data_IF_312772376694
#
_entry.id   IF_312772376694
#
_cell.length_a   1.000
_cell.length_b   1.000
_cell.length_c   1.000
_cell.angle_alpha   90.00
_cell.angle_beta   90.00
_cell.angle_gamma   90.00
#
_symmetry.space_group_name_H-M   'P 1'
#
loop_
_entity.id
_entity.type
_entity.pdbx_description
1 polymer ?
#
# COMPACT_ATOMS: atom_id res chain seq x y z
N UNK A 1 18.31 21.35 1.27
CA UNK A 1 18.13 21.47 3.03
C UNK A 1 18.52 20.63 3.47
N UNK A 2 19.50 21.30 4.74
CA UNK A 2 19.40 19.82 6.01
C UNK A 2 18.36 19.98 6.41
N UNK A 3 17.84 18.36 6.58
CA UNK A 3 16.50 18.64 7.60
C UNK A 3 17.24 18.95 9.25
N UNK A 4 16.23 19.35 9.99
CA UNK A 4 16.61 20.00 11.48
C UNK A 4 16.26 18.33 11.70
N UNK A 5 16.48 18.63 12.95
CA UNK A 5 16.74 17.30 13.83
C UNK A 5 15.29 17.19 14.56
N UNK A 6 14.23 16.10 14.72
CA UNK A 6 13.18 16.19 15.39
C UNK A 6 13.44 16.95 17.19
N UNK A 7 14.05 16.58 17.90
CA UNK A 7 14.77 17.06 19.00
C UNK A 7 14.48 19.10 18.88
N UNK A 8 15.28 19.23 18.44
CA UNK A 8 15.66 20.77 18.07
C UNK A 8 14.21 21.44 17.59
N UNK A 9 13.67 20.74 17.00
CA UNK A 9 12.34 21.45 16.25
C UNK A 9 11.22 20.84 18.07
N UNK A 10 11.55 20.43 18.55
CA UNK A 10 10.38 20.02 19.60
C UNK A 10 10.63 21.37 20.76
N UNK A 11 11.69 21.59 20.78
CA UNK A 11 12.65 22.96 21.58
C UNK A 11 11.89 23.79 21.06
N UNK A 12 11.86 24.44 19.58
CA UNK A 12 11.73 25.63 19.14
C UNK A 12 10.16 25.99 18.83
N UNK A 13 9.44 24.60 18.98
CA UNK A 13 7.93 24.50 19.41
C UNK A 13 7.67 24.62 20.40
N UNK A 14 8.81 25.06 21.67
CA UNK A 14 8.56 24.64 22.74
C UNK A 14 7.56 23.55 23.85
N UNK A 15 7.92 22.57 23.46
CA UNK A 15 7.20 21.29 23.86
C UNK A 15 7.66 20.62 24.85
N UNK A 16 9.30 20.84 24.57
CA UNK A 16 10.24 20.64 25.60
C UNK A 16 11.29 21.94 26.22
N UNK A 17 12.05 21.79 27.14
CA UNK A 17 13.08 22.56 27.29
C UNK A 17 14.44 21.89 26.77
N UNK A 18 15.77 23.15 26.53
CA UNK A 18 17.01 22.60 26.31
C UNK A 18 17.34 21.23 27.21
N UNK A 19 17.01 21.65 28.18
CA UNK A 19 17.80 20.21 29.88
C UNK A 19 16.63 18.85 29.10
N UNK A 20 15.87 19.25 29.17
CA UNK A 20 14.66 17.89 28.61
C UNK A 20 15.45 17.30 27.35
N UNK A 21 15.87 18.00 26.38
CA UNK A 21 16.11 17.44 25.21
C UNK A 21 17.81 16.61 25.49
N UNK A 22 18.37 17.15 26.90
CA UNK A 22 19.71 16.68 26.96
C UNK A 22 19.55 15.36 27.80
N UNK A 23 18.81 15.00 28.52
CA UNK A 23 18.05 13.85 29.41
C UNK A 23 17.94 13.00 28.16
N UNK A 24 16.76 13.83 26.87
CA UNK A 24 16.39 12.82 26.04
C UNK A 24 17.50 12.04 25.15
N UNK A 25 18.66 12.48 24.77
CA UNK A 25 19.82 12.04 23.83
C UNK A 25 20.65 11.26 25.08
N UNK A 26 20.98 11.56 26.30
CA UNK A 26 21.22 10.58 26.97
C UNK A 26 20.71 8.97 27.09
N UNK A 27 19.03 9.08 27.70
CA UNK A 27 18.30 7.93 27.50
C UNK A 27 18.23 7.17 26.20
N UNK A 28 18.52 7.83 24.92
CA UNK A 28 18.43 7.54 23.68
C UNK A 28 20.12 6.93 23.64
N UNK A 29 20.89 6.69 23.99
CA UNK A 29 22.04 6.02 23.99
C UNK A 29 22.02 4.86 25.07
N UNK A 30 20.60 4.72 25.77
CA UNK A 30 20.65 3.71 26.83
C UNK A 30 20.00 2.54 26.39
N UNK A 31 19.01 3.00 24.95
CA UNK A 31 17.87 2.24 24.47
C UNK A 31 18.28 2.18 22.68
N UNK A 32 19.21 1.70 22.52
CA UNK A 32 19.71 1.51 20.86
C UNK A 32 18.59 1.11 20.19
N UNK A 33 18.21 1.75 19.27
CA UNK A 33 16.53 1.13 18.62
C UNK A 33 15.80 2.37 18.39
N UNK A 34 15.47 2.88 19.86
CA UNK A 34 14.57 3.58 20.14
C UNK A 34 14.42 5.08 19.27
N UNK A 35 13.46 5.46 18.80
CA UNK A 35 13.10 6.67 18.33
C UNK A 35 13.07 7.86 19.13
N UNK A 36 13.87 9.05 19.01
CA UNK A 36 13.92 9.96 20.71
C UNK A 36 12.24 10.55 20.35
N UNK A 37 11.84 10.39 19.43
CA UNK A 37 10.11 11.19 19.39
C UNK A 37 9.04 9.93 20.71
N UNK A 38 9.47 8.69 20.46
CA UNK A 38 8.98 7.55 20.88
C UNK A 38 9.46 7.44 22.96
N UNK A 39 10.65 8.08 22.78
CA UNK A 39 11.24 7.67 24.08
C UNK A 39 10.61 9.21 25.24
N UNK A 40 10.44 10.36 23.92
CA UNK A 40 10.01 11.35 24.45
C UNK A 40 8.30 11.45 25.24
N UNK A 41 7.86 10.49 24.48
CA UNK A 41 6.42 10.13 24.79
C UNK A 41 6.36 8.77 25.77
N UNK A 42 7.23 8.03 25.68
CA UNK A 42 7.28 7.13 27.10
C UNK A 42 7.77 7.88 28.56
N UNK A 43 8.62 8.63 28.45
CA UNK A 43 8.71 9.43 29.46
C UNK A 43 7.76 10.79 29.71
N UNK A 44 6.77 11.01 28.64
CA UNK A 44 5.53 11.73 29.72
C UNK A 44 6.08 13.16 29.01
N UNK A 45 7.08 13.44 28.31
CA UNK A 45 7.75 14.72 28.31
C UNK A 45 6.88 15.47 27.01
N UNK A 46 6.08 14.71 26.29
CA UNK A 46 5.49 15.49 24.92
C UNK A 46 4.29 14.24 24.66
N UNK A 47 3.13 14.74 24.41
CA UNK A 47 1.85 13.90 23.47
C UNK A 47 2.44 13.30 21.99
N UNK A 48 1.56 12.78 21.63
CA UNK A 48 1.49 11.84 20.87
C UNK A 48 1.26 13.23 19.44
N UNK A 49 0.43 14.38 20.03
CA UNK A 49 -0.11 15.39 19.00
C UNK A 49 0.97 16.11 18.89
N UNK A 50 1.72 16.61 20.04
CA UNK A 50 2.83 17.04 20.15
C UNK A 50 3.83 16.29 19.27
N UNK A 51 4.31 15.12 19.24
CA UNK A 51 5.06 14.63 18.01
C UNK A 51 4.95 14.44 16.84
N UNK A 52 3.62 14.50 16.31
CA UNK A 52 3.23 14.51 15.07
C UNK A 52 2.93 16.25 14.62
N UNK A 53 3.13 16.58 15.31
CA UNK A 53 2.70 18.34 15.01
C UNK A 53 4.55 18.76 14.52
N UNK A 54 5.90 17.85 15.63
CA UNK A 54 7.06 18.10 14.92
C UNK A 54 7.72 17.54 14.01
N UNK A 55 7.17 16.49 13.58
CA UNK A 55 7.38 15.63 12.31
C UNK A 55 7.01 16.16 11.28
N UNK A 56 5.39 16.81 10.90
CA UNK A 56 5.17 17.10 10.32
C UNK A 56 5.72 19.00 10.27
N UNK A 57 5.99 19.35 11.22
CA UNK A 57 7.18 20.47 10.87
C UNK A 57 8.40 20.64 10.13
N UNK A 58 8.88 18.81 10.34
CA UNK A 58 10.55 18.68 10.19
C UNK A 58 10.22 18.54 8.59
N UNK A 59 8.77 18.10 7.89
CA UNK A 59 8.81 17.40 6.63
C UNK A 59 8.20 18.68 5.31
N UNK A 60 7.71 19.61 6.36
CA UNK A 60 7.08 20.64 5.62
C UNK A 60 5.28 19.92 5.52
N UNK A 61 4.97 19.55 6.10
CA UNK A 61 3.65 18.61 5.69
C UNK A 61 2.54 19.20 6.75
N UNK A 62 1.50 18.70 6.74
CA UNK A 62 0.23 19.58 7.30
C UNK A 62 -0.48 18.17 8.51
N UNK A 63 -0.33 18.24 9.51
CA UNK A 63 -1.35 17.84 10.77
C UNK A 63 -2.94 17.16 10.75
N UNK A 64 -3.43 16.60 10.35
CA UNK A 64 -4.96 16.04 10.67
C UNK A 64 -5.21 15.45 11.45
N UNK A 65 -6.57 15.94 12.47
CA UNK A 65 -6.98 15.22 13.04
C UNK A 65 -7.98 13.80 12.71
N UNK A 66 -8.07 12.95 12.82
CA UNK A 66 -8.79 11.81 12.10
C UNK A 66 -10.61 11.46 12.84
N UNK A 67 -10.05 12.02 14.15
CA UNK A 67 -10.90 11.78 15.03
C UNK A 67 -12.53 12.09 14.24
N UNK A 68 -12.98 13.35 13.59
CA UNK A 68 -14.23 13.66 12.71
C UNK A 68 -14.24 13.88 11.48
N UNK A 69 -13.11 13.36 11.02
CA UNK A 69 -13.42 13.17 9.03
C UNK A 69 -13.65 12.04 9.26
N UNK A 70 -15.23 12.25 8.24
CA UNK A 70 -15.80 11.27 7.17
C UNK A 70 -14.91 10.55 6.28
N UNK A 71 -14.50 9.68 5.53
CA UNK A 71 -14.24 9.17 4.81
C UNK A 71 -15.52 8.80 3.66
N UNK A 72 -15.13 9.49 2.08
CA UNK A 72 -16.09 8.57 1.43
C UNK A 72 -15.70 7.58 1.10
N UNK A 73 -16.73 6.28 0.75
CA UNK A 73 -16.69 5.22 0.72
C UNK A 73 -15.92 4.92 -1.20
N UNK A 74 -15.80 5.97 -1.67
CA UNK A 74 -15.07 5.96 -2.95
C UNK A 74 -13.24 6.09 -2.81
N UNK A 75 -13.15 7.20 -1.86
CA UNK A 75 -12.02 6.69 -1.25
C UNK A 75 -11.55 5.96 -0.83
N UNK A 76 -12.34 5.37 0.37
CA UNK A 76 -12.03 4.18 0.63
C UNK A 76 -11.49 2.90 -0.26
N UNK A 77 -11.87 2.67 -1.25
CA UNK A 77 -11.76 1.91 -2.19
C UNK A 77 -10.79 2.43 -3.32
N UNK A 78 -9.71 3.28 -3.04
CA UNK A 78 -8.36 3.52 -3.92
C UNK A 78 -7.22 3.04 -3.02
N UNK A 79 -7.51 2.71 -2.01
CA UNK A 79 -6.55 1.71 -1.36
C UNK A 79 -7.07 0.61 -0.13
N UNK A 80 -6.47 -0.54 -0.82
CA UNK A 80 -6.86 -1.75 -0.07
C UNK A 80 -6.70 -2.04 1.03
N UNK A 81 -7.65 -2.83 1.92
CA UNK A 81 -7.03 -2.69 3.45
C UNK A 81 -5.52 -3.31 3.88
N UNK A 82 -5.04 -4.40 3.27
CA UNK A 82 -3.80 -4.78 3.39
C UNK A 82 -2.43 -3.37 3.17
N UNK A 83 -2.83 -2.67 1.84
CA UNK A 83 -2.18 -1.67 2.13
C UNK A 83 -2.51 -0.86 2.88
N UNK A 84 -3.31 -0.46 3.27
CA UNK A 84 -3.64 0.66 4.47
C UNK A 84 -3.14 0.05 5.77
N UNK A 85 -3.55 -1.13 5.99
CA UNK A 85 -2.57 -1.78 7.35
C UNK A 85 -1.14 -1.91 6.97
N UNK A 86 -0.17 -2.37 6.17
CA UNK A 86 0.99 -2.53 5.85
C UNK A 86 1.20 -1.28 6.22
N UNK A 87 1.43 -0.20 5.30
CA UNK A 87 2.03 1.58 5.56
C UNK A 87 1.60 2.03 6.41
N UNK A 88 0.35 1.92 6.93
CA UNK A 88 -0.24 2.22 7.97
C UNK A 88 -0.84 3.57 7.37
N UNK A 89 -1.66 3.47 6.72
CA UNK A 89 -2.00 4.59 5.79
C UNK A 89 -3.43 4.98 6.00
N UNK A 90 -4.45 5.72 6.00
CA UNK A 90 -5.56 6.33 5.64
C UNK A 90 -6.04 7.16 4.69
N UNK A 91 -6.79 6.83 3.76
CA UNK A 91 -7.09 8.10 2.00
C UNK A 91 -8.32 8.55 2.97
N UNK A 92 -7.93 9.90 2.65
CA UNK A 92 -8.85 11.21 3.04
C UNK A 92 -9.75 11.95 2.24
N UNK A 93 -9.28 12.00 1.05
CA UNK A 93 -9.68 12.86 -0.40
C UNK A 93 -8.98 11.80 -1.31
N UNK A 94 -9.70 12.29 -2.70
CA UNK A 94 -9.47 11.87 -4.13
C UNK A 94 -9.77 13.24 -5.11
N UNK A 95 -9.05 14.13 -5.28
CA UNK A 95 -9.45 15.02 -5.90
C UNK A 95 -8.62 15.31 -6.88
N UNK A 96 -8.77 15.73 -8.53
CA UNK A 96 -7.61 16.06 -9.73
C UNK A 96 -6.52 14.84 -9.92
N UNK A 97 -6.93 13.82 -9.56
CA UNK A 97 -6.01 12.43 -9.97
C UNK A 97 -4.46 12.97 -8.78
N UNK A 98 -5.06 13.31 -7.61
CA UNK A 98 -4.46 12.96 -6.13
C UNK A 98 -5.24 12.65 -5.14
N UNK A 99 -4.25 11.43 -4.29
CA UNK A 99 -5.27 11.03 -3.06
C UNK A 99 -4.51 11.54 -1.95
N UNK A 100 -4.90 12.23 -1.19
CA UNK A 100 -4.38 12.62 0.19
C UNK A 100 -4.72 11.90 1.11
N UNK A 101 -3.80 11.66 1.89
CA UNK A 101 -3.51 10.70 2.31
C UNK A 101 -3.20 10.96 3.94
N UNK A 102 -3.81 10.41 5.38
CA UNK A 102 -2.77 10.38 6.56
C UNK A 102 -1.64 9.29 6.74
N UNK A 103 -0.32 9.66 6.98
CA UNK A 103 0.27 9.03 7.95
C UNK A 103 1.00 9.35 9.26
N UNK A 104 1.16 7.94 9.58
CA UNK A 104 1.85 8.32 11.15
C UNK A 104 3.55 8.57 11.18
N UNK A 105 4.19 8.32 10.35
CA UNK A 105 5.49 8.59 10.34
C UNK A 105 5.87 8.93 8.76
N UNK A 106 5.70 10.36 8.82
CA UNK A 106 5.99 11.20 7.42
C UNK A 106 7.36 11.06 6.99
N UNK A 107 9.11 10.26 7.50
CA UNK A 107 10.22 10.19 7.01
C UNK A 107 10.05 8.89 6.30
N UNK A 108 9.35 8.18 6.06
CA UNK A 108 9.55 6.80 5.27
C UNK A 108 8.61 7.39 3.83
N UNK A 109 9.51 8.19 2.94
CA UNK A 109 9.01 8.97 2.07
C UNK A 109 9.24 7.77 1.08
N UNK A 110 9.82 6.73 0.84
CA UNK A 110 9.57 5.33 0.01
C UNK A 110 8.16 4.72 -0.18
N UNK A 111 7.30 5.12 0.86
CA UNK A 111 5.91 4.40 0.91
C UNK A 111 5.17 5.52 -0.07
N UNK A 112 5.61 6.69 -0.24
CA UNK A 112 4.37 7.73 -1.05
C UNK A 112 4.92 7.55 -2.83
N UNK A 113 6.57 7.05 -2.93
CA UNK A 113 7.22 6.70 -3.67
C UNK A 113 6.38 5.23 -4.31
N UNK A 114 6.10 4.48 -3.56
CA UNK A 114 5.57 3.02 -3.65
C UNK A 114 3.93 3.19 -4.06
N UNK A 115 3.29 4.08 -3.41
CA UNK A 115 2.35 4.22 -3.50
C UNK A 115 1.79 5.09 -4.58
N UNK A 116 2.46 5.85 -5.28
CA UNK A 116 2.43 6.32 -6.16
C UNK A 116 2.73 5.38 -7.59
N UNK A 117 3.72 4.61 -7.61
CA UNK A 117 4.11 3.62 -8.20
C UNK A 117 2.98 2.40 -8.30
N UNK A 118 2.15 2.39 -7.96
CA UNK A 118 1.35 1.23 -7.75
C UNK A 118 0.07 1.36 -8.00
N UNK A 119 -0.31 3.16 -7.81
CA UNK A 119 -1.77 3.26 -7.71
C UNK A 119 -2.00 4.20 -9.01
N UNK A 120 -1.16 4.62 -9.60
CA UNK A 120 -0.79 5.53 -10.98
C UNK A 120 -1.26 7.00 -10.13
N UNK A 121 -1.46 7.83 -9.26
CA UNK A 121 -2.06 8.79 -9.06
C UNK A 121 -0.92 9.78 -8.03
N UNK A 122 -1.59 10.91 -8.06
CA UNK A 122 -0.06 11.89 -7.29
C UNK A 122 -0.77 11.77 -5.34
N UNK A 123 0.36 11.37 -4.53
CA UNK A 123 0.08 11.36 -3.62
C UNK A 123 0.57 12.46 -2.54
N UNK A 124 -0.80 13.08 -1.98
CA UNK A 124 -0.36 13.84 -0.83
C UNK A 124 -0.41 13.47 0.76
N UNK A 125 1.37 13.35 1.28
CA UNK A 125 0.78 13.34 2.61
C UNK A 125 -0.03 14.15 3.61
N UNK A 126 -0.24 13.63 4.23
CA UNK A 126 -0.73 14.24 5.46
C UNK A 126 -0.38 13.81 7.01
N UNK A 127 0.18 14.28 7.93
CA UNK A 127 0.64 13.44 9.39
C UNK A 127 -0.48 13.65 10.07
N UNK A 128 -1.02 12.57 10.95
CA UNK A 128 -1.85 11.90 12.13
C UNK A 128 -1.47 10.88 12.87
N UNK A 129 -1.72 11.38 14.18
CA UNK A 129 -0.88 10.51 15.04
C UNK A 129 -1.28 8.42 15.12
N UNK A 130 -0.32 7.96 15.40
CA UNK A 130 -0.28 6.59 15.51
C UNK A 130 -1.25 6.18 15.92
N UNK A 131 -2.25 6.46 17.01
CA UNK A 131 -3.62 6.08 17.70
C UNK A 131 -4.59 6.58 17.03
N UNK A 132 -5.04 7.47 16.05
CA UNK A 132 -5.54 7.63 15.28
C UNK A 132 -5.85 7.28 14.08
N UNK A 133 -4.69 7.04 13.30
CA UNK A 133 -4.33 5.93 12.24
C UNK A 133 -5.02 4.56 12.43
N UNK A 134 -4.70 3.73 14.07
CA UNK A 134 -5.06 2.65 14.08
C UNK A 134 -6.43 2.58 14.39
N UNK A 135 -7.44 3.61 15.24
CA UNK A 135 -8.61 3.65 14.99
C UNK A 135 -8.98 3.90 14.22
N UNK A 136 -8.53 4.38 12.79
CA UNK A 136 -9.75 4.76 11.45
C UNK A 136 -9.49 3.86 10.73
N UNK A 137 -8.38 2.86 11.08
CA UNK A 137 -8.20 1.35 9.76
C UNK A 137 -8.98 0.48 10.32
N UNK A 138 -9.12 0.33 11.97
CA UNK A 138 -10.31 -0.51 12.30
C UNK A 138 -11.70 -0.12 12.28
N UNK A 139 -12.00 1.42 12.45
CA UNK A 139 -13.67 1.70 12.20
C UNK A 139 -13.83 1.83 10.15
N UNK A 140 -12.93 1.73 9.23
CA UNK A 140 -13.19 1.55 7.98
C UNK A 140 -12.57 0.90 7.38
N UNK A 141 -11.53 -0.36 7.93
CA UNK A 141 -11.68 -1.62 6.86
C UNK A 141 -11.72 -2.91 8.03
N UNK A 142 -11.81 -2.47 9.12
CA UNK A 142 -12.33 -3.86 9.81
C UNK A 142 -13.44 -4.35 9.90
N UNK A 143 -14.50 -3.67 9.06
CA UNK A 143 -16.43 -4.27 8.46
C UNK A 143 -15.85 -4.76 7.02
N UNK A 144 -14.91 -4.44 6.46
CA UNK A 144 -14.87 -4.85 5.21
C UNK A 144 -13.13 -5.68 4.70
N UNK A 145 -13.22 -6.99 5.65
CA UNK A 145 -11.90 -7.77 5.47
C UNK A 145 -12.06 -8.33 3.94
N UNK A 146 -11.55 -7.11 3.15
CA UNK A 146 -11.82 -8.28 1.43
C UNK A 146 -10.22 -8.91 1.69
N UNK A 147 -10.72 -10.15 1.75
CA UNK A 147 -9.33 -11.34 1.68
C UNK A 147 -9.34 -11.68 0.17
N UNK A 148 -8.14 -12.35 -0.46
CA UNK A 148 -7.67 -12.69 -1.12
C UNK A 148 -8.89 -13.46 -2.19
N UNK A 149 -9.07 -14.53 -1.02
CA UNK A 149 -10.57 -15.46 -1.37
C UNK A 149 -11.94 -14.33 -1.73
N UNK A 150 -12.26 -13.62 -1.15
CA UNK A 150 -13.71 -12.63 -1.41
C UNK A 150 -13.63 -11.93 -2.99
N UNK A 151 -11.83 -11.06 -2.69
CA UNK A 151 -11.84 -10.74 -4.70
C UNK A 151 -12.15 -11.88 -5.18
N UNK A 152 -11.08 -13.31 -4.95
CA UNK A 152 -11.38 -14.56 -6.31
C UNK A 152 -12.75 -14.78 -6.35
N UNK A 153 -13.61 -14.66 -5.33
CA UNK A 153 -15.00 -15.13 -5.09
C UNK A 153 -15.83 -13.91 -6.08
N UNK A 154 -15.82 -12.71 -5.94
CA UNK A 154 -16.21 -11.38 -6.65
C UNK A 154 -16.24 -11.99 -8.11
N UNK A 155 -14.68 -12.20 -8.12
CA UNK A 155 -14.24 -12.63 -9.93
C UNK A 155 -14.89 -13.57 -10.89
N UNK A 156 -15.00 -14.42 -9.80
CA UNK A 156 -15.85 -16.20 -10.31
C UNK A 156 -17.12 -15.60 -10.70
N UNK A 157 -17.79 -14.37 -10.08
CA UNK A 157 -19.25 -14.48 -10.42
C UNK A 157 -19.22 -13.09 -11.38
N UNK A 158 -18.42 -12.06 -11.58
CA UNK A 158 -18.45 -11.33 -12.87
C UNK A 158 -18.06 -11.95 -14.58
N UNK A 159 -19.08 -12.43 -14.99
CA UNK A 159 -19.87 -12.92 -16.28
C UNK A 159 -18.95 -11.90 -17.29
N UNK A 160 -19.27 -10.74 -17.41
CA UNK A 160 -18.75 -10.30 -18.15
C UNK A 160 -17.41 -10.23 -18.34
N UNK A 161 -16.52 -10.07 -17.09
CA UNK A 161 -14.98 -10.28 -17.39
C UNK A 161 -14.49 -11.50 -17.93
N UNK A 162 -15.58 -12.90 -17.45
CA UNK A 162 -15.35 -14.10 -17.93
C UNK A 162 -15.02 -13.81 -19.44
N UNK A 163 -16.54 -13.85 -19.93
CA UNK A 163 -16.63 -13.76 -21.36
C UNK A 163 -16.12 -12.47 -22.17
N UNK A 164 -15.34 -11.68 -21.89
CA UNK A 164 -13.87 -10.83 -22.45
C UNK A 164 -13.04 -11.78 -22.56
N UNK A 165 -12.60 -11.75 -21.27
CA UNK A 165 -11.28 -12.59 -21.07
C UNK A 165 -11.26 -14.72 -22.13
N UNK A 166 -12.48 -14.59 -22.53
CA UNK A 166 -12.30 -16.01 -22.84
C UNK A 166 -12.33 -15.89 -24.52
N UNK A 167 -12.88 -14.41 -24.57
CA UNK A 167 -13.04 -13.96 -26.18
C UNK A 167 -11.69 -13.47 -26.69
N UNK A 168 -11.03 -12.90 -25.43
CA UNK A 168 -9.51 -12.85 -26.01
C UNK A 168 -8.63 -14.05 -26.23
N UNK A 169 -8.45 -15.21 -25.51
CA UNK A 169 -7.75 -16.15 -25.43
C UNK A 169 -7.95 -17.00 -26.76
N UNK A 170 -9.35 -16.83 -26.89
CA UNK A 170 -9.70 -17.73 -28.69
C UNK A 170 -9.80 -17.05 -29.71
N UNK A 171 -9.22 -15.65 -29.42
CA UNK A 171 -9.22 -15.13 -30.29
C UNK A 171 -7.48 -15.26 -31.54
N UNK A 172 -7.73 -15.70 -32.99
CA UNK A 172 -6.71 -16.08 -33.84
C UNK A 172 -5.91 -14.58 -33.80
N UNK A 173 -6.51 -13.10 -33.67
CA UNK A 173 -5.99 -12.74 -34.06
C UNK A 173 -6.35 -11.46 -32.58
N UNK A 174 -4.42 -11.22 -32.51
CA UNK A 174 -4.36 -10.62 -31.52
C UNK A 174 -4.85 -9.20 -31.23
N UNK A 175 -5.74 -9.24 -30.63
CA UNK A 175 -6.90 -7.42 -30.11
C UNK A 175 -5.65 -6.80 -28.94
N UNK A 176 -4.84 -6.06 -29.40
CA UNK A 176 -3.93 -5.30 -28.13
C UNK A 176 -4.50 -4.16 -27.37
N UNK A 177 -5.48 -3.65 -28.16
CA UNK A 177 -5.88 -2.85 -27.19
C UNK A 177 -6.81 -3.46 -26.26
N UNK A 178 -7.54 -4.20 -26.89
CA UNK A 178 -8.48 -4.89 -25.67
C UNK A 178 -7.71 -5.74 -24.63
N UNK A 179 -6.52 -6.10 -25.13
CA UNK A 179 -5.42 -7.40 -24.27
C UNK A 179 -5.58 -5.96 -23.21
N UNK A 180 -5.13 -5.01 -23.44
CA UNK A 180 -4.51 -3.87 -22.13
C UNK A 180 -5.20 -3.42 -21.74
N UNK A 181 -6.51 -2.98 -22.40
CA UNK A 181 -7.85 -2.78 -21.70
C UNK A 181 -8.30 -3.79 -20.62
N UNK A 182 -8.27 -5.08 -20.95
CA UNK A 182 -8.86 -6.41 -19.88
C UNK A 182 -7.67 -5.97 -18.96
N UNK A 183 -6.15 -6.26 -19.01
CA UNK A 183 -5.43 -6.43 -18.00
C UNK A 183 -5.34 -4.81 -17.46
N UNK A 184 -6.00 -3.87 -17.49
CA UNK A 184 -6.09 -2.65 -17.09
C UNK A 184 -7.38 -2.63 -16.13
N UNK A 185 -8.10 -3.30 -16.41
CA UNK A 185 -9.81 -3.73 -15.42
C UNK A 185 -9.62 -3.49 -14.03
N UNK A 186 -10.14 -2.35 -13.18
CA UNK A 186 -9.97 -2.67 -11.86
C UNK A 186 -10.03 -3.53 -11.16
N UNK A 187 -10.63 -4.42 -11.22
CA UNK A 187 -10.55 -6.04 -10.72
C UNK A 187 -9.52 -6.97 -10.65
N UNK A 188 -8.93 -6.68 -12.14
CA UNK A 188 -7.15 -7.59 -12.10
C UNK A 188 -6.67 -6.56 -11.63
N UNK A 189 -6.74 -5.24 -11.77
CA UNK A 189 -5.41 -4.77 -10.85
C UNK A 189 -5.22 -4.54 -9.40
N UNK A 190 -6.69 -5.13 -8.88
CA UNK A 190 -6.81 -5.01 -7.48
C UNK A 190 -6.32 -6.66 -6.85
N UNK A 191 -6.79 -7.48 -7.58
CA UNK A 191 -6.08 -9.00 -7.54
C UNK A 191 -4.74 -8.63 -7.25
N UNK A 192 -3.98 -8.70 -8.45
CA UNK A 192 -2.38 -8.73 -8.86
C UNK A 192 -1.71 -7.92 -7.77
N UNK A 193 -1.99 -6.18 -7.23
CA UNK A 193 -1.34 -5.89 -6.32
C UNK A 193 -1.79 -6.22 -5.05
N UNK A 194 -3.05 -7.60 -4.72
CA UNK A 194 -3.25 -7.69 -2.87
C UNK A 194 -2.46 -8.68 -3.17
N UNK A 195 -1.79 -9.18 -4.25
CA UNK A 195 -1.08 -10.76 -3.98
C UNK A 195 0.34 -10.25 -3.77
N UNK A 196 1.16 -9.07 -4.90
CA UNK A 196 2.20 -8.55 -4.46
C UNK A 196 2.46 -7.74 -2.98
N UNK A 197 1.08 -7.12 -2.52
CA UNK A 197 1.30 -6.81 -1.04
C UNK A 197 1.29 -8.02 -0.38
N UNK A 198 0.50 -8.86 -0.36
CA UNK A 198 0.92 -10.03 0.45
C UNK A 198 2.25 -10.56 0.51
N UNK A 199 2.64 -11.05 -1.00
CA UNK A 199 4.19 -11.55 -0.92
C UNK A 199 5.15 -10.52 -0.26
N UNK A 200 4.70 -8.99 -0.59
CA UNK A 200 5.79 -8.40 0.57
C UNK A 200 5.77 -8.57 1.63
N UNK A 201 4.71 -8.50 2.28
CA UNK A 201 4.39 -8.65 3.66
C UNK A 201 5.13 -10.24 4.34
N UNK A 202 4.68 -10.97 3.23
CA UNK A 202 5.17 -12.58 3.96
C UNK A 202 7.05 -12.56 3.72
N UNK A 203 7.90 -12.05 3.13
CA UNK A 203 9.01 -11.42 2.85
C UNK A 203 8.84 -12.97 1.48
N UNK A 204 8.74 -12.81 0.83
CA UNK A 204 8.86 -13.58 -0.51
C UNK A 204 9.99 -13.13 -1.22
N UNK A 205 10.83 -14.09 -1.80
CA UNK A 205 11.63 -14.14 -2.43
C UNK A 205 11.36 -14.37 -4.08
N UNK A 206 10.26 -14.83 -3.94
CA UNK A 206 9.61 -15.07 -5.72
C UNK A 206 8.10 -15.45 -5.80
N UNK A 207 7.75 -14.90 -6.22
CA UNK A 207 6.15 -14.58 -6.97
C UNK A 207 5.77 -15.39 -8.42
N UNK A 208 5.13 -16.97 -8.54
CA UNK A 208 4.87 -17.67 -9.59
C UNK A 208 3.44 -17.46 -9.98
N UNK A 209 3.26 -17.05 -11.08
CA UNK A 209 2.03 -17.35 -12.02
C UNK A 209 1.71 -18.08 -13.07
N UNK A 210 1.19 -19.23 -12.77
CA UNK A 210 1.58 -20.55 -13.44
C UNK A 210 0.18 -20.93 -14.38
N UNK A 211 0.09 -20.30 -15.58
CA UNK A 211 -1.17 -21.07 -15.98
C UNK A 211 -1.10 -22.14 -16.43
N UNK A 212 -1.62 -23.28 -16.54
CA UNK A 212 -1.98 -24.41 -17.04
C UNK A 212 -3.12 -24.79 -17.67
N UNK A 213 -3.23 -26.37 -18.25
CA UNK A 213 -4.46 -26.11 -19.26
C UNK A 213 -6.06 -26.04 -18.59
N UNK A 214 -6.07 -26.51 -17.44
CA UNK A 214 -7.39 -26.55 -16.81
C UNK A 214 -7.15 -25.16 -15.28
N UNK A 215 -6.19 -25.38 -15.00
CA UNK A 215 -6.20 -24.33 -13.60
C UNK A 215 -5.49 -23.13 -14.09
N UNK A 216 -5.48 -22.34 -13.09
CA UNK A 216 -4.72 -21.23 -12.69
C UNK A 216 -3.86 -20.91 -11.21
N UNK A 217 -1.95 -20.90 -11.53
CA UNK A 217 -2.08 -20.94 -9.83
C UNK A 217 -1.24 -20.43 -9.64
N UNK A 218 -1.45 -19.46 -8.22
CA UNK A 218 -0.03 -18.34 -8.23
C UNK A 218 0.46 -19.10 -6.71
N UNK A 219 1.77 -19.13 -7.03
CA UNK A 219 2.41 -19.64 -5.51
C UNK A 219 3.31 -18.55 -5.02
N UNK A 220 3.52 -18.43 -3.84
CA UNK A 220 5.02 -17.49 -3.09
C UNK A 220 5.88 -18.39 -2.99
N UNK A 221 7.15 -18.11 -2.38
CA UNK A 221 7.87 -18.38 -1.80
C UNK A 221 8.85 -17.54 -0.72
N UNK A 222 8.19 -17.78 0.29
CA UNK A 222 8.78 -17.75 1.83
C UNK A 222 9.62 -18.76 2.29
N UNK A 223 10.50 -18.09 2.98
CA UNK A 223 11.65 -18.66 3.89
C UNK A 223 12.28 -20.06 2.97
N UNK A 224 12.18 -20.19 1.62
CA UNK A 224 12.94 -21.52 0.83
C UNK A 224 11.78 -22.27 0.81
N UNK A 225 10.36 -22.03 1.15
CA UNK A 225 8.90 -23.16 1.19
C UNK A 225 8.10 -22.20 -0.05
N UNK A 226 7.17 -23.18 -1.01
CA UNK A 226 6.65 -22.59 -2.25
C UNK A 226 5.17 -22.89 -1.32
N UNK A 227 4.47 -21.96 -1.42
CA UNK A 227 3.02 -22.00 -0.84
C UNK A 227 2.42 -21.90 -1.83
N UNK A 228 1.40 -22.41 -2.08
CA UNK A 228 -0.07 -22.32 -3.12
C UNK A 228 -1.03 -21.45 -2.25
N UNK A 229 -1.24 -20.35 -3.08
CA UNK A 229 -2.39 -19.53 -2.84
C UNK A 229 -3.71 -19.78 -3.06
N UNK A 230 -5.10 -19.16 -2.77
CA UNK A 230 -6.08 -19.72 -3.39
C UNK A 230 -6.44 -19.93 -4.93
N UNK A 231 -6.36 -20.23 -5.83
CA UNK A 231 -6.57 -20.27 -7.41
C UNK A 231 -7.41 -19.15 -7.76
N UNK A 232 -6.92 -18.30 -8.61
CA UNK A 232 -7.93 -17.88 -9.19
C UNK A 232 -8.88 -18.43 -10.19
N UNK A 233 -9.76 -17.77 -11.15
CA UNK A 233 -10.68 -18.47 -11.53
C UNK A 233 -9.54 -18.32 -13.21
N UNK A 234 -9.90 -19.59 -13.98
CA UNK A 234 -8.76 -19.98 -15.29
C UNK A 234 -8.54 -18.80 -16.25
N UNK A 235 -9.84 -18.15 -16.37
CA UNK A 235 -10.65 -17.16 -17.14
C UNK A 235 -9.31 -16.29 -17.00
N UNK A 236 -9.11 -15.65 -16.09
CA UNK A 236 -8.14 -14.15 -15.21
C UNK A 236 -6.70 -15.10 -15.81
N UNK A 237 -6.52 -15.69 -16.11
CA UNK A 237 -4.84 -15.95 -16.51
C UNK A 237 -4.08 -15.39 -17.17
N UNK A 238 -5.28 -15.14 -18.91
CA UNK A 238 -4.57 -14.10 -19.42
C UNK A 238 -4.38 -12.90 -19.40
N UNK A 239 -5.48 -11.89 -18.77
CA UNK A 239 -5.78 -10.92 -18.61
C UNK A 239 -4.44 -10.33 -17.11
N UNK A 240 -4.28 -11.35 -15.97
CA UNK A 240 -3.10 -11.16 -15.30
C UNK A 240 -1.58 -11.34 -15.95
N UNK A 241 -1.34 -12.60 -16.57
CA UNK A 241 -0.69 -12.64 -17.43
C UNK A 241 0.31 -11.51 -18.39
N UNK A 242 -0.97 -10.97 -19.09
CA UNK A 242 -0.67 -9.34 -19.40
C UNK A 242 -0.53 -8.28 -18.91
N UNK A 243 -1.07 -7.72 -17.49
CA UNK A 243 -0.74 -7.10 -16.39
C UNK A 243 0.94 -7.23 -16.35
N UNK A 244 1.12 -8.42 -15.64
CA UNK A 244 2.31 -8.73 -15.29
C UNK A 244 3.41 -8.12 -16.39
N UNK A 245 3.67 -8.73 -17.41
CA UNK A 245 4.12 -7.84 -19.11
C UNK A 245 3.69 -6.47 -19.29
N UNK A 246 2.83 -5.61 -19.01
CA UNK A 246 2.54 -4.53 -18.81
C UNK A 246 3.67 -3.65 -17.60
N UNK A 247 3.26 -4.30 -16.23
CA UNK A 247 4.11 -3.63 -15.47
C UNK A 247 5.64 -3.77 -15.71
N UNK A 248 6.24 -4.89 -16.20
CA UNK A 248 7.52 -5.40 -16.53
C UNK A 248 7.68 -4.53 -17.86
N UNK A 249 6.90 -3.71 -18.84
CA UNK A 249 7.74 -3.36 -20.07
C UNK A 249 7.84 -4.48 -20.99
N UNK A 250 7.34 -5.59 -20.97
CA UNK A 250 7.67 -6.90 -21.72
C UNK A 250 6.72 -6.88 -22.16
N UNK A 251 7.00 -7.51 -23.81
CA UNK A 251 6.03 -7.41 -24.94
C UNK A 251 4.63 -8.29 -25.03
N UNK A 252 3.79 -8.33 -24.74
CA UNK A 252 2.25 -8.53 -24.46
C UNK A 252 1.77 -9.38 -25.83
N UNK A 253 2.37 -9.20 -27.14
CA UNK A 253 2.22 -9.88 -27.70
C UNK A 253 2.82 -11.24 -28.23
N UNK A 254 4.28 -11.36 -27.76
CA UNK A 254 4.66 -12.70 -27.68
C UNK A 254 4.70 -13.57 -26.38
N UNK A 255 4.21 -14.66 -26.81
CA UNK A 255 3.54 -15.78 -26.16
C UNK A 255 4.26 -17.14 -26.00
N UNK A 256 5.47 -17.33 -26.94
CA UNK A 256 6.12 -18.38 -27.63
C UNK A 256 7.82 -18.19 -27.02
N UNK A 257 8.30 -17.46 -26.58
CA UNK A 257 9.59 -17.56 -26.20
C UNK A 257 9.72 -16.87 -24.50
N UNK A 258 10.93 -17.02 -23.68
CA UNK A 258 10.79 -16.08 -22.19
C UNK A 258 11.00 -14.73 -22.88
N UNK A 259 10.52 -13.55 -22.36
CA UNK A 259 11.27 -12.46 -21.75
C UNK A 259 11.85 -12.38 -20.56
N UNK A 260 12.62 -11.67 -20.33
CA UNK A 260 13.42 -11.21 -19.07
C UNK A 260 14.10 -9.21 -19.09
#
# INVERSE_FOLDING_TARGET
MAIRRIGQILVDLGFISDEQLEVLLEEQQQRPGELLGQIAISLGLITDDQLAQGLAEQMGMQVVSLSDVVIPPDVLTQITEPMAQLYRIVPLNFEDNTLTIAMCDPQKLSIIDELRSFLGYDIKPMVATESEILKALDRYYTAASESVETIIADLEEDAELAAAAEKMEKSPVLDLAGAEALADSAPVRKLLNMVLLLAIREHASDLHFEPFENEFKIRIRSDGVLYEMVPPPRHLAFAITTRVKVMADLDIAERRVPQD
#
